data_IF_242401856606
#
_entry.id   IF_242401856606
#
_cell.length_a   1.000
_cell.length_b   1.000
_cell.length_c   1.000
_cell.angle_alpha   90.00
_cell.angle_beta   90.00
_cell.angle_gamma   90.00
#
_symmetry.space_group_name_H-M   'P 1'
#
loop_
_entity.id
_entity.type
_entity.pdbx_description
1 polymer ?
#
# COMPACT_ATOMS: atom_id res chain seq x y z
N UNK A 1 -16.13 -42.23 44.27
CA UNK A 1 -17.52 -42.42 43.81
C UNK A 1 -17.34 -42.85 42.02
N UNK A 2 -17.88 -43.57 41.15
CA UNK A 2 -17.61 -43.92 39.80
C UNK A 2 -18.28 -42.92 39.22
N UNK A 3 -18.37 -42.27 38.37
CA UNK A 3 -19.16 -41.27 37.57
C UNK A 3 -18.72 -41.18 36.19
N UNK A 4 -20.09 -41.73 35.50
CA UNK A 4 -19.77 -41.26 34.00
C UNK A 4 -21.09 -40.03 33.55
N UNK A 5 -20.16 -39.08 32.58
CA UNK A 5 -21.23 -37.87 32.14
C UNK A 5 -21.01 -37.56 30.54
N UNK A 6 -22.34 -37.43 30.17
CA UNK A 6 -22.00 -37.03 28.33
C UNK A 6 -21.33 -35.68 28.48
N UNK A 7 -20.34 -35.19 27.43
CA UNK A 7 -19.82 -33.88 26.75
C UNK A 7 -21.11 -33.55 26.12
N UNK A 8 -22.01 -33.72 25.68
CA UNK A 8 -23.05 -33.38 24.60
C UNK A 8 -23.90 -33.00 25.59
N UNK A 9 -25.06 -32.37 25.44
CA UNK A 9 -26.75 -32.03 25.83
C UNK A 9 -27.80 -32.33 25.39
N UNK A 10 -28.87 -31.67 25.71
CA UNK A 10 -30.27 -31.90 25.78
C UNK A 10 -30.77 -33.25 25.36
N UNK A 11 -31.68 -33.22 25.23
CA UNK A 11 -32.55 -34.97 24.94
C UNK A 11 -31.68 -36.24 24.47
N UNK A 12 -31.06 -35.71 23.20
CA UNK A 12 -30.50 -36.83 22.62
C UNK A 12 -29.21 -37.05 23.31
N UNK A 13 -28.54 -35.97 24.31
CA UNK A 13 -27.66 -37.26 25.12
C UNK A 13 -28.39 -38.12 25.99
N UNK A 14 -28.51 -39.27 25.82
CA UNK A 14 -28.57 -40.36 26.42
C UNK A 14 -27.67 -41.43 27.31
N UNK A 15 -27.41 -41.73 28.46
CA UNK A 15 -25.90 -42.82 28.51
C UNK A 15 -27.27 -43.89 29.16
N UNK A 16 -26.96 -45.14 28.77
CA UNK A 16 -27.24 -46.25 28.99
C UNK A 16 -26.62 -47.59 29.39
N UNK A 17 -26.42 -47.93 30.74
CA UNK A 17 -25.60 -48.84 30.55
C UNK A 17 -26.39 -50.29 31.05
N UNK A 18 -25.67 -50.82 29.57
CA UNK A 18 -26.05 -52.14 29.60
C UNK A 18 -25.84 -53.50 30.44
N UNK A 19 -26.22 -53.19 31.78
CA UNK A 19 -25.66 -54.47 32.87
C UNK A 19 -26.91 -55.41 33.16
N UNK A 20 -26.81 -56.49 32.47
CA UNK A 20 -27.75 -57.55 32.69
C UNK A 20 -27.57 -58.56 33.60
N UNK A 21 -26.54 -58.54 34.10
CA UNK A 21 -26.29 -59.34 35.52
C UNK A 21 -26.15 -58.37 37.02
N UNK A 22 -26.08 -56.82 36.84
CA UNK A 22 -26.22 -56.12 37.77
C UNK A 22 -24.80 -56.05 38.41
N UNK A 23 -23.37 -56.62 37.78
CA UNK A 23 -22.36 -56.73 38.94
C UNK A 23 -21.92 -55.48 38.23
N UNK A 24 -21.63 -55.03 37.37
CA UNK A 24 -21.28 -53.47 37.50
C UNK A 24 -21.64 -52.47 37.96
N UNK A 25 -23.10 -51.99 38.56
CA UNK A 25 -23.83 -51.15 39.22
C UNK A 25 -23.21 -51.67 40.50
N UNK A 26 -23.29 -52.90 41.12
CA UNK A 26 -22.75 -53.13 42.37
C UNK A 26 -21.10 -52.83 42.69
N UNK A 27 -20.35 -53.50 41.92
CA UNK A 27 -19.16 -52.93 42.00
C UNK A 27 -18.62 -51.80 42.20
N UNK A 28 -19.58 -50.57 41.61
CA UNK A 28 -19.32 -49.15 41.22
C UNK A 28 -20.61 -48.55 42.06
N UNK A 29 -21.25 -49.10 42.97
CA UNK A 29 -22.57 -48.49 44.15
C UNK A 29 -22.88 -47.04 42.63
N UNK A 30 -23.50 -47.48 41.75
CA UNK A 30 -24.46 -46.67 40.96
C UNK A 30 -26.09 -47.47 40.76
N UNK A 31 -26.50 -46.44 41.31
CA UNK A 31 -27.94 -46.00 42.00
C UNK A 31 -28.91 -45.81 40.44
N UNK A 32 -28.27 -45.72 39.53
CA UNK A 32 -29.54 -45.41 38.17
C UNK A 32 -28.08 -45.72 36.88
N UNK A 33 -28.50 -46.95 35.72
CA UNK A 33 -28.16 -47.17 34.84
C UNK A 33 -28.46 -46.44 33.67
N UNK A 34 -29.25 -45.66 33.77
CA UNK A 34 -29.47 -44.64 32.79
C UNK A 34 -29.27 -42.90 33.25
N UNK A 35 -29.54 -41.91 32.52
CA UNK A 35 -29.37 -40.76 32.43
C UNK A 35 -29.30 -40.03 31.50
N UNK A 36 -30.17 -38.74 30.85
CA UNK A 36 -30.78 -38.14 29.91
C UNK A 36 -30.42 -36.44 30.38
N UNK A 37 -29.88 -35.97 28.65
CA UNK A 37 -29.96 -34.58 29.14
C UNK A 37 -31.56 -33.69 28.91
N UNK A 38 -31.36 -32.72 29.16
CA UNK A 38 -32.84 -31.73 28.77
C UNK A 38 -32.19 -30.72 27.80
N UNK A 39 -33.21 -30.34 26.86
CA UNK A 39 -33.19 -29.37 26.10
C UNK A 39 -33.08 -28.16 26.55
N UNK A 40 -32.48 -27.25 26.22
CA UNK A 40 -32.81 -25.43 26.43
C UNK A 40 -34.07 -25.04 25.58
N UNK A 41 -34.93 -24.05 26.59
CA UNK A 41 -36.57 -23.74 26.06
C UNK A 41 -36.03 -22.37 26.16
N UNK A 42 -36.35 -21.41 25.08
CA UNK A 42 -36.39 -20.19 25.02
C UNK A 42 -37.62 -19.63 23.60
N UNK A 43 -38.19 -18.60 24.82
CA UNK A 43 -39.44 -18.14 23.90
C UNK A 43 -38.33 -16.59 23.60
N UNK A 44 -38.30 -16.74 22.43
CA UNK A 44 -38.08 -15.46 21.02
C UNK A 44 -39.15 -15.24 20.47
N UNK A 45 -39.46 -13.52 20.73
CA UNK A 45 -40.77 -13.24 20.11
C UNK A 45 -41.80 -13.74 20.34
N UNK A 46 -42.34 -14.48 21.34
CA UNK A 46 -43.57 -15.02 21.87
C UNK A 46 -43.69 -16.65 21.52
N UNK A 47 -42.38 -16.93 20.16
CA UNK A 47 -42.26 -18.27 20.07
C UNK A 47 -41.49 -19.22 20.63
N UNK A 48 -42.23 -20.21 21.25
CA UNK A 48 -41.30 -21.13 21.86
C UNK A 48 -40.41 -22.04 21.25
N UNK A 49 -39.39 -22.19 21.53
CA UNK A 49 -38.33 -23.24 20.85
C UNK A 49 -37.51 -23.54 21.84
N UNK A 50 -36.94 -24.95 21.28
CA UNK A 50 -36.33 -25.92 21.99
C UNK A 50 -34.57 -26.27 21.56
N UNK A 51 -34.05 -26.36 22.09
CA UNK A 51 -32.53 -26.65 21.45
C UNK A 51 -32.02 -27.37 22.35
N UNK A 52 -30.83 -28.44 21.64
CA UNK A 52 -30.79 -29.46 22.00
C UNK A 52 -29.42 -29.06 22.67
N UNK A 53 -28.54 -27.34 22.93
CA UNK A 53 -27.53 -27.02 23.22
C UNK A 53 -28.07 -25.99 23.90
N UNK A 54 -27.39 -24.83 24.72
CA UNK A 54 -26.99 -23.85 24.65
C UNK A 54 -26.65 -22.46 24.01
N UNK A 55 -26.69 -22.50 22.94
CA UNK A 55 -26.44 -21.62 21.85
C UNK A 55 -27.62 -21.72 20.67
N UNK A 56 -28.15 -20.49 20.18
CA UNK A 56 -29.07 -20.48 19.10
C UNK A 56 -28.16 -19.66 17.78
N UNK A 57 -29.04 -19.40 16.52
CA UNK A 57 -28.71 -18.84 16.03
C UNK A 57 -30.10 -18.25 15.36
N UNK A 58 -30.10 -16.52 15.28
CA UNK A 58 -31.61 -16.25 15.11
C UNK A 58 -30.93 -14.48 14.02
N UNK A 59 -31.66 -14.46 12.76
CA UNK A 59 -30.98 -13.25 12.21
C UNK A 59 -29.32 -13.38 12.01
N UNK A 60 -28.56 -14.28 11.85
CA UNK A 60 -27.24 -13.98 11.90
C UNK A 60 -26.46 -13.20 12.94
N UNK A 61 -27.28 -14.02 14.07
CA UNK A 61 -26.81 -13.35 15.66
C UNK A 61 -26.72 -14.51 16.35
N UNK A 62 -25.66 -15.16 17.06
CA UNK A 62 -25.41 -15.94 18.06
C UNK A 62 -25.63 -15.31 19.10
N UNK A 63 -26.64 -16.51 19.99
CA UNK A 63 -27.00 -16.27 20.99
C UNK A 63 -26.17 -17.28 21.89
N UNK A 64 -25.75 -16.93 22.94
CA UNK A 64 -25.36 -18.49 24.21
C UNK A 64 -25.84 -17.73 25.33
N UNK A 65 -26.43 -19.42 25.77
CA UNK A 65 -27.42 -19.05 27.08
C UNK A 65 -26.36 -19.53 28.02
N UNK A 66 -26.96 -18.68 28.93
CA UNK A 66 -26.04 -18.36 29.92
C UNK A 66 -26.72 -18.84 31.71
N UNK A 67 -28.00 -18.83 31.29
CA UNK A 67 -29.05 -19.02 32.73
C UNK A 67 -30.41 -19.05 31.87
N UNK A 68 -31.35 -19.33 33.31
CA UNK A 68 -32.93 -18.76 33.40
C UNK A 68 -33.08 -17.54 33.47
N UNK A 69 -33.46 -16.84 32.69
CA UNK A 69 -34.25 -15.67 32.61
C UNK A 69 -35.22 -15.22 33.80
N UNK A 70 -35.11 -14.73 35.28
CA UNK A 70 -36.49 -14.35 35.49
C UNK A 70 -37.61 -13.16 34.96
N UNK A 71 -37.34 -12.56 33.96
CA UNK A 71 -37.71 -11.48 33.11
C UNK A 71 -37.42 -11.70 31.59
N UNK A 72 -38.30 -10.78 30.95
CA UNK A 72 -38.06 -10.21 29.30
C UNK A 72 -36.53 -9.87 28.99
N UNK A 73 -35.62 -10.20 28.44
CA UNK A 73 -34.49 -9.76 28.39
C UNK A 73 -34.53 -8.92 26.79
N UNK A 74 -34.51 -7.91 26.54
CA UNK A 74 -34.50 -6.80 25.76
C UNK A 74 -33.06 -6.63 24.82
N UNK A 75 -33.00 -7.73 23.58
CA UNK A 75 -31.96 -7.21 22.59
C UNK A 75 -32.13 -6.34 21.71
N UNK A 76 -31.51 -5.28 21.79
CA UNK A 76 -31.34 -4.71 20.22
C UNK A 76 -30.07 -4.48 19.63
N UNK A 77 -30.30 -5.03 18.43
CA UNK A 77 -28.86 -4.56 17.39
C UNK A 77 -28.62 -3.32 16.71
N UNK A 78 -27.99 -2.50 17.21
CA UNK A 78 -27.65 -1.21 16.43
C UNK A 78 -26.61 -0.84 15.29
N UNK A 79 -26.85 -0.80 14.45
CA UNK A 79 -25.61 -0.62 13.76
C UNK A 79 -24.80 0.17 13.82
N UNK A 80 -23.50 -0.48 13.89
CA UNK A 80 -21.99 0.44 14.40
C UNK A 80 -22.02 1.77 13.12
N UNK A 81 -22.40 2.75 13.43
CA UNK A 81 -21.94 3.74 12.61
C UNK A 81 -20.44 4.62 12.73
N UNK A 82 -20.20 4.17 13.76
CA UNK A 82 -18.64 4.89 14.36
C UNK A 82 -17.59 4.33 13.38
N UNK A 83 -17.66 2.71 13.15
CA UNK A 83 -16.81 2.51 12.67
C UNK A 83 -16.41 3.10 11.26
N UNK A 84 -17.67 2.81 10.18
CA UNK A 84 -18.11 3.61 9.24
C UNK A 84 -17.20 5.45 9.25
N UNK A 85 -17.62 5.90 10.03
CA UNK A 85 -17.26 7.38 10.51
C UNK A 85 -15.60 7.32 10.30
N UNK A 86 -14.93 6.35 10.91
CA UNK A 86 -13.94 6.25 11.82
C UNK A 86 -12.70 5.59 9.67
N UNK A 87 -13.56 4.68 9.39
CA UNK A 87 -12.54 4.51 8.05
C UNK A 87 -12.60 5.20 6.95
N UNK A 88 -13.79 6.34 6.96
CA UNK A 88 -13.71 7.55 5.96
C UNK A 88 -12.99 8.28 6.25
N UNK A 89 -12.90 9.08 8.00
CA UNK A 89 -11.90 9.66 7.97
C UNK A 89 -10.39 9.56 7.74
N UNK A 90 -10.03 7.92 8.06
CA UNK A 90 -8.59 7.70 7.50
C UNK A 90 -8.32 7.42 6.19
N UNK A 91 -9.62 7.18 5.26
CA UNK A 91 -9.48 7.43 3.92
C UNK A 91 -8.74 8.86 3.48
N UNK A 92 -9.90 9.76 3.85
CA UNK A 92 -9.24 10.80 3.98
C UNK A 92 -8.04 11.54 4.80
N UNK A 93 -7.71 11.17 5.44
CA UNK A 93 -5.81 11.05 5.80
C UNK A 93 -5.36 11.10 4.98
N UNK A 94 -5.53 9.65 4.71
CA UNK A 94 -4.38 8.71 3.82
C UNK A 94 -4.06 9.71 2.32
N UNK A 95 -5.32 10.02 2.03
CA UNK A 95 -5.36 10.97 0.61
C UNK A 95 -4.69 11.76 0.46
N UNK A 96 -4.85 12.89 1.95
CA UNK A 96 -3.75 13.88 2.56
C UNK A 96 -2.47 13.97 2.81
N UNK A 97 -2.10 12.95 3.21
CA UNK A 97 -0.74 12.19 3.26
C UNK A 97 -0.05 11.71 1.83
N UNK A 98 -1.08 10.90 0.63
CA UNK A 98 -0.50 10.91 -0.08
C UNK A 98 0.16 12.58 -0.83
N UNK A 99 -1.24 13.84 -1.11
CA UNK A 99 -0.84 14.81 -1.73
C UNK A 99 0.46 15.28 -0.85
N UNK A 100 0.60 15.43 0.40
CA UNK A 100 1.84 15.46 0.80
C UNK A 100 3.13 14.91 0.30
N UNK A 101 3.32 14.11 0.13
CA UNK A 101 4.36 13.18 -0.36
C UNK A 101 4.50 13.77 -1.61
N UNK A 102 3.74 13.52 -2.49
CA UNK A 102 3.86 13.71 -4.22
C UNK A 102 4.33 15.81 -4.14
N UNK A 103 3.20 16.19 -3.20
CA UNK A 103 3.60 17.61 -3.74
C UNK A 103 4.63 18.16 -3.09
N UNK A 104 5.69 17.78 -1.81
CA UNK A 104 6.78 17.50 -1.72
C UNK A 104 7.91 17.11 -2.33
N UNK A 105 7.91 16.26 -3.12
CA UNK A 105 8.72 15.31 -3.78
C UNK A 105 9.16 16.08 -5.03
N UNK A 106 8.05 16.71 -5.54
CA UNK A 106 7.64 17.70 -7.00
C UNK A 106 8.04 18.57 -6.60
N UNK A 107 7.24 19.79 -5.56
CA UNK A 107 7.92 21.17 -5.78
C UNK A 107 9.26 21.26 -5.25
N UNK A 108 10.83 20.40 -4.54
CA UNK A 108 11.35 20.46 -4.55
C UNK A 108 12.22 20.82 -5.70
N UNK A 109 13.13 21.56 -5.68
CA UNK A 109 14.24 22.29 -6.45
C UNK A 109 15.64 21.65 -6.65
N UNK A 110 16.16 20.83 -7.74
CA UNK A 110 17.04 20.61 -7.54
C UNK A 110 18.26 21.25 -6.97
N UNK A 111 19.38 20.81 -6.36
CA UNK A 111 20.31 21.64 -6.25
C UNK A 111 21.28 21.65 -7.01
N UNK A 112 21.49 22.20 -7.98
CA UNK A 112 22.84 22.26 -8.87
C UNK A 112 24.33 21.81 -8.54
N UNK A 113 24.60 22.74 -7.23
CA UNK A 113 25.69 22.62 -6.36
C UNK A 113 26.42 21.49 -6.28
N UNK A 114 25.39 20.35 -5.86
CA UNK A 114 26.10 18.88 -5.17
C UNK A 114 25.05 17.75 -6.49
N UNK A 115 26.64 17.47 -6.73
CA UNK A 115 26.30 16.63 -7.85
C UNK A 115 26.60 15.11 -7.18
N UNK A 116 26.60 13.98 -7.95
CA UNK A 116 26.65 12.63 -7.66
C UNK A 116 28.43 12.82 -7.47
N UNK A 117 28.70 12.11 -6.21
CA UNK A 117 30.27 12.01 -5.84
C UNK A 117 31.09 11.14 -6.78
N UNK A 118 32.09 11.42 -7.30
CA UNK A 118 32.82 10.25 -7.68
C UNK A 118 33.49 9.55 -6.50
N UNK A 119 33.72 8.28 -7.18
CA UNK A 119 34.56 7.25 -6.11
C UNK A 119 35.82 7.90 -5.30
N UNK A 120 36.62 9.06 -6.26
CA UNK A 120 37.88 9.61 -5.62
C UNK A 120 37.13 10.77 -4.84
N UNK A 121 36.32 10.81 -4.85
CA UNK A 121 35.72 12.32 -4.28
C UNK A 121 35.13 11.78 -2.59
N UNK A 122 34.61 10.87 -2.66
CA UNK A 122 33.86 9.53 -1.44
C UNK A 122 35.43 9.40 -0.64
N UNK A 123 36.44 8.52 -1.19
CA UNK A 123 37.42 8.63 -0.33
C UNK A 123 38.36 9.29 0.64
N UNK A 124 37.95 10.45 -0.04
CA UNK A 124 38.76 11.85 1.02
C UNK A 124 37.56 12.58 1.87
N UNK A 125 36.09 11.65 2.11
CA UNK A 125 35.34 12.20 2.71
C UNK A 125 34.59 11.15 4.06
N UNK A 126 34.22 11.72 5.02
CA UNK A 126 33.58 11.36 6.48
C UNK A 126 32.31 10.65 5.65
N UNK A 127 31.98 9.42 6.44
CA UNK A 127 30.59 8.51 6.14
C UNK A 127 29.58 9.64 6.21
N UNK A 128 29.47 10.77 7.30
CA UNK A 128 28.63 11.39 7.75
C UNK A 128 28.55 12.65 6.38
N UNK A 129 29.64 13.08 5.88
CA UNK A 129 29.88 13.93 5.00
C UNK A 129 29.14 13.61 3.47
N UNK A 130 29.43 12.36 3.13
CA UNK A 130 28.90 11.40 2.11
C UNK A 130 27.20 11.59 2.22
N UNK A 131 26.78 10.92 3.45
CA UNK A 131 25.36 10.87 4.06
C UNK A 131 24.46 12.29 3.44
N UNK A 132 25.19 13.19 4.27
CA UNK A 132 24.58 14.79 3.97
C UNK A 132 24.79 15.17 2.55
N UNK A 133 25.78 15.01 1.66
CA UNK A 133 26.04 15.48 0.61
C UNK A 133 25.63 14.93 -0.84
N UNK A 134 24.73 13.77 -0.15
CA UNK A 134 23.92 12.47 -0.87
C UNK A 134 22.87 13.32 -0.92
N UNK A 135 22.16 13.31 0.29
CA UNK A 135 20.94 14.05 0.73
C UNK A 135 20.59 15.04 -0.11
N UNK A 136 21.67 15.96 -0.10
CA UNK A 136 21.41 17.29 -0.81
C UNK A 136 21.08 16.96 -2.24
N UNK A 137 22.36 15.70 -3.19
CA UNK A 137 22.04 16.27 -4.00
C UNK A 137 21.23 15.15 -4.69
N UNK A 138 20.11 14.22 -3.57
CA UNK A 138 19.14 13.34 -4.03
C UNK A 138 17.55 14.78 -4.08
N UNK A 139 17.42 16.04 -3.64
CA UNK A 139 16.56 16.99 -3.45
C UNK A 139 16.58 17.33 -5.08
N UNK A 140 14.90 17.39 -5.54
CA UNK A 140 14.70 17.20 -6.70
C UNK A 140 14.73 16.72 -7.79
N UNK A 141 14.64 15.51 -7.68
CA UNK A 141 15.31 13.99 -8.30
C UNK A 141 13.55 14.07 -8.83
N UNK A 142 12.54 14.11 -8.37
CA UNK A 142 11.18 14.18 -9.14
C UNK A 142 10.92 15.43 -9.11
N UNK A 143 11.51 16.70 -9.15
CA UNK A 143 10.81 18.01 -9.68
C UNK A 143 10.57 17.43 -10.56
N UNK A 144 8.84 18.24 -10.94
CA UNK A 144 8.10 18.81 -11.82
C UNK A 144 7.86 17.05 -12.62
N UNK A 145 8.03 15.92 -11.83
CA UNK A 145 7.70 14.64 -12.06
C UNK A 145 6.46 14.27 -12.90
N UNK A 146 6.23 14.38 -14.18
CA UNK A 146 4.89 14.29 -14.68
C UNK A 146 4.08 13.06 -14.48
N UNK A 147 4.69 11.84 -14.43
CA UNK A 147 3.26 10.65 -14.24
C UNK A 147 2.76 10.95 -12.20
N UNK A 148 3.70 11.94 -11.18
CA UNK A 148 3.39 11.92 -10.21
C UNK A 148 2.27 12.96 -10.20
N UNK A 149 2.57 13.91 -10.96
CA UNK A 149 1.70 15.00 -11.21
C UNK A 149 0.50 14.93 -11.61
N UNK A 150 0.17 13.79 -13.14
CA UNK A 150 -0.57 13.17 -13.13
C UNK A 150 -1.58 12.51 -12.13
N UNK A 151 -0.75 11.76 -11.48
CA UNK A 151 -1.43 10.55 -10.39
C UNK A 151 -2.34 12.16 -9.20
N UNK A 152 -1.96 13.31 -8.96
CA UNK A 152 -3.08 13.90 -8.16
C UNK A 152 -3.91 14.61 -8.83
N UNK A 153 -3.79 14.67 -10.59
CA UNK A 153 -4.73 14.90 -11.29
C UNK A 153 -5.97 14.22 -11.38
N UNK A 154 -5.86 12.86 -11.75
CA UNK A 154 -6.65 11.43 -11.89
C UNK A 154 -7.14 11.36 -10.42
N UNK A 155 -6.85 11.15 -9.23
CA UNK A 155 -7.10 11.31 -8.11
C UNK A 155 -8.54 11.89 -7.76
N UNK A 156 -8.16 13.51 -7.89
CA UNK A 156 -8.75 14.62 -8.05
C UNK A 156 -10.26 14.19 -8.79
N UNK A 157 -9.68 14.16 -10.17
CA UNK A 157 -10.83 13.73 -11.15
C UNK A 157 -11.95 12.99 -10.36
N UNK A 158 -11.58 11.66 -10.32
CA UNK A 158 -11.89 10.40 -9.67
C UNK A 158 -12.92 11.01 -8.30
N UNK A 159 -12.42 11.54 -7.50
CA UNK A 159 -12.92 12.26 -5.96
C UNK A 159 -14.25 12.90 -6.67
N UNK A 160 -13.95 14.04 -7.77
CA UNK A 160 -14.82 14.97 -8.41
C UNK A 160 -16.32 14.58 -8.39
N UNK A 161 -15.88 13.63 -9.36
CA UNK A 161 -16.84 13.02 -10.33
C UNK A 161 -17.81 11.93 -9.21
N UNK A 162 -19.40 12.44 -9.38
CA UNK A 162 -20.27 11.42 -8.83
C UNK A 162 -20.42 10.03 -9.49
N UNK A 163 -20.94 9.13 -8.27
CA UNK A 163 -21.26 7.89 -8.44
C UNK A 163 -22.66 7.97 -9.75
N UNK A 164 -22.77 7.71 -10.38
CA UNK A 164 -23.67 7.26 -11.63
C UNK A 164 -24.82 5.94 -10.83
N UNK A 165 -26.04 6.01 -10.89
CA UNK A 165 -26.92 5.22 -10.37
C UNK A 165 -27.18 4.74 -9.11
N UNK A 166 -26.44 5.95 -8.44
CA UNK A 166 -27.12 5.96 -6.95
C UNK A 166 -27.96 7.42 -6.61
N UNK A 167 -28.96 7.10 -5.79
CA UNK A 167 -29.48 8.26 -5.59
C UNK A 167 -28.82 9.50 -4.31
N UNK A 168 -29.93 9.90 -3.97
CA UNK A 168 -28.54 10.91 -2.76
C UNK A 168 -28.51 9.71 -1.00
N UNK A 169 -27.05 9.92 -1.18
CA UNK A 169 -25.98 11.27 -1.82
C UNK A 169 -25.30 10.38 -2.57
N UNK A 170 -24.77 10.57 -3.72
CA UNK A 170 -24.12 9.99 -4.59
C UNK A 170 -22.65 10.47 -5.29
N UNK A 171 -21.91 12.08 -3.77
CA UNK A 171 -20.92 12.53 -4.15
C UNK A 171 -20.49 12.19 -2.62
N UNK A 172 -19.08 12.63 -2.92
CA UNK A 172 -18.64 13.34 -1.53
C UNK A 172 -18.75 14.07 -0.92
N UNK A 173 -19.09 15.54 -1.99
CA UNK A 173 -19.68 16.43 -0.80
C UNK A 173 -21.09 16.28 -0.29
N UNK A 174 -22.14 15.43 -0.48
CA UNK A 174 -23.52 14.93 0.02
C UNK A 174 -23.15 14.70 1.40
N UNK A 175 -21.63 13.75 1.56
CA UNK A 175 -21.40 13.60 3.30
C UNK A 175 -20.70 14.03 4.05
N UNK A 176 -20.32 15.62 3.03
CA UNK A 176 -19.63 16.48 4.10
C UNK A 176 -18.31 16.52 3.85
N UNK A 177 -17.92 15.78 2.74
CA UNK A 177 -16.14 15.70 2.14
C UNK A 177 -15.96 16.74 0.84
N UNK A 178 -15.03 17.77 1.39
CA UNK A 178 -14.84 18.25 -0.49
C UNK A 178 -13.43 18.78 -0.16
N UNK A 179 -13.58 19.48 -1.31
CA UNK A 179 -11.04 20.03 -1.75
C UNK A 179 -11.31 21.12 -0.62
N UNK A 180 -10.19 21.14 -0.12
CA UNK A 180 -9.96 22.23 0.28
C UNK A 180 -9.40 23.51 -0.76
N UNK A 181 -10.32 25.02 -0.54
CA UNK A 181 -10.34 26.28 -1.09
C UNK A 181 -8.71 26.59 -1.35
N UNK A 182 -8.78 26.98 -2.80
CA UNK A 182 -7.40 27.75 -2.40
C UNK A 182 -7.14 29.18 -2.10
N UNK A 183 -6.57 29.06 -0.93
CA UNK A 183 -6.31 30.61 -0.59
C UNK A 183 -4.64 30.97 -0.48
N UNK A 184 -4.54 31.81 -1.10
CA UNK A 184 -3.42 33.01 -1.07
C UNK A 184 -2.26 32.01 -0.60
N UNK A 185 -1.17 31.89 -0.42
CA UNK A 185 -0.39 31.63 0.34
C UNK A 185 -0.30 29.77 0.95
N UNK A 186 -1.28 29.47 0.63
CA UNK A 186 -1.27 27.93 0.73
C UNK A 186 -1.11 26.85 -0.34
N UNK A 187 -0.41 27.18 -1.11
CA UNK A 187 0.06 26.37 -1.95
C UNK A 187 0.33 24.45 -1.73
N UNK A 188 0.88 23.98 -0.41
CA UNK A 188 0.44 22.97 0.20
C UNK A 188 -0.20 22.63 0.19
N UNK A 189 -1.58 22.99 0.34
CA UNK A 189 -2.93 22.78 0.74
C UNK A 189 -3.67 22.41 0.00
N UNK A 190 -3.46 22.45 -1.80
CA UNK A 190 -3.55 22.20 -3.16
C UNK A 190 -3.88 20.54 -3.03
N UNK A 191 -5.19 20.52 -3.48
CA UNK A 191 -5.56 19.12 -3.64
C UNK A 191 -6.13 18.50 -2.21
N UNK A 192 -5.76 18.73 -1.36
CA UNK A 192 -6.65 17.79 -0.47
C UNK A 192 -7.92 18.22 0.12
N UNK A 193 -8.57 17.06 0.58
CA UNK A 193 -9.85 16.87 0.92
C UNK A 193 -9.67 17.46 2.63
N UNK A 194 -10.88 18.14 2.81
CA UNK A 194 -11.54 18.42 3.82
C UNK A 194 -12.67 17.73 4.34
N UNK A 195 -13.46 17.87 6.02
CA UNK A 195 -14.03 16.90 6.71
C UNK A 195 -15.16 17.91 6.98
N UNK A 196 -16.25 17.78 6.80
CA UNK A 196 -16.98 18.39 7.56
C UNK A 196 -17.78 17.24 8.60
N UNK A 197 -17.09 17.16 9.90
CA UNK A 197 -17.47 15.86 10.63
C UNK A 197 -18.80 15.79 11.31
N UNK A 198 -20.34 17.45 11.81
CA UNK A 198 -21.00 17.05 11.71
C UNK A 198 -21.91 16.68 10.58
N UNK A 199 -21.61 17.30 9.55
CA UNK A 199 -22.58 16.28 7.94
C UNK A 199 -22.11 14.90 7.39
N UNK A 200 -21.33 14.46 7.86
CA UNK A 200 -20.79 13.21 7.69
C UNK A 200 -21.25 12.55 9.19
N UNK A 201 -21.06 12.15 9.99
CA UNK A 201 -21.83 11.49 11.06
C UNK A 201 -23.49 11.80 10.50
N UNK A 202 -23.62 13.06 10.09
CA UNK A 202 -25.51 12.77 10.13
C UNK A 202 -25.85 11.94 8.86
N UNK A 203 -25.11 12.25 7.76
CA UNK A 203 -24.94 11.35 6.37
C UNK A 203 -25.21 10.00 6.62
N UNK A 204 -24.29 9.10 7.41
CA UNK A 204 -24.15 8.13 8.38
C UNK A 204 -24.92 7.56 8.81
N UNK A 205 -25.48 8.31 9.77
CA UNK A 205 -26.60 7.75 10.93
C UNK A 205 -27.97 7.99 10.28
N UNK A 206 -28.53 8.90 8.90
CA UNK A 206 -29.08 8.93 8.36
C UNK A 206 -29.50 7.86 7.18
N UNK A 207 -28.26 7.06 6.57
CA UNK A 207 -28.54 6.03 6.00
C UNK A 207 -27.14 5.40 5.45
N UNK A 208 -26.50 4.36 6.60
CA UNK A 208 -25.31 4.07 6.48
C UNK A 208 -25.06 3.17 4.88
N UNK A 209 -26.32 2.59 4.75
CA UNK A 209 -26.05 1.68 3.22
C UNK A 209 -26.05 2.42 2.21
N UNK A 210 -26.17 3.76 1.83
CA UNK A 210 -26.52 4.63 0.65
C UNK A 210 -25.34 5.30 1.49
N UNK A 211 -24.34 5.50 2.22
CA UNK A 211 -22.45 5.88 2.26
C UNK A 211 -22.01 4.90 2.03
N UNK A 212 -22.14 3.93 2.58
CA UNK A 212 -21.37 2.58 2.00
C UNK A 212 -21.29 2.01 0.45
N UNK A 213 -22.31 2.66 0.37
CA UNK A 213 -22.20 2.38 -1.66
C UNK A 213 -21.47 3.27 -2.30
N UNK A 214 -21.59 4.26 -1.75
CA UNK A 214 -20.28 5.70 -2.64
C UNK A 214 -19.54 4.46 -3.28
N UNK A 215 -18.43 4.23 -1.88
CA UNK A 215 -17.63 3.68 -1.61
C UNK A 215 -17.43 1.99 -2.48
N UNK A 216 -17.92 1.67 -2.42
CA UNK A 216 -18.39 0.17 -2.50
C UNK A 216 -19.58 -0.41 -3.86
N UNK A 217 -20.17 0.35 -4.17
CA UNK A 217 -20.54 0.13 -5.54
C UNK A 217 -19.67 -0.57 -6.63
N UNK A 218 -20.32 -1.43 -7.49
CA UNK A 218 -19.82 -2.33 -8.32
C UNK A 218 -20.67 -1.83 -9.52
N UNK A 219 -19.74 -1.78 -10.90
CA UNK A 219 -20.94 -1.55 -12.44
C UNK A 219 -21.04 -2.97 -13.01
N UNK A 220 -22.22 -3.11 -13.32
CA UNK A 220 -22.28 -5.03 -14.51
C UNK A 220 -21.83 -4.21 -16.01
N UNK A 221 -21.24 -3.06 -15.91
CA UNK A 221 -20.62 -2.41 -17.26
C UNK A 221 -19.32 -3.72 -17.84
N UNK A 222 -18.77 -3.92 -19.08
CA UNK A 222 -17.32 -4.61 -19.16
C UNK A 222 -16.23 -3.16 -18.54
N UNK A 223 -15.45 -3.41 -18.29
CA UNK A 223 -14.02 -2.49 -17.62
C UNK A 223 -13.57 -1.79 -18.80
N UNK A 224 -13.49 -2.02 -20.02
CA UNK A 224 -13.47 -1.48 -20.88
C UNK A 224 -14.53 -0.61 -21.69
N UNK A 225 -15.64 -0.78 -20.95
CA UNK A 225 -16.69 0.35 -21.16
C UNK A 225 -16.20 2.00 -20.98
N UNK A 226 -16.57 3.37 -21.50
CA UNK A 226 -15.98 4.26 -20.93
C UNK A 226 -16.82 4.82 -19.70
N UNK A 227 -18.24 4.73 -19.56
CA UNK A 227 -19.14 4.33 -18.56
C UNK A 227 -18.62 3.58 -17.13
N UNK A 228 -17.96 2.16 -17.39
CA UNK A 228 -17.05 1.77 -15.88
C UNK A 228 -17.25 2.00 -14.95
N UNK A 229 -15.90 3.29 -15.10
CA UNK A 229 -15.54 4.05 -14.33
C UNK A 229 -16.41 5.16 -13.25
N UNK A 230 -17.27 5.33 -14.08
CA UNK A 230 -18.74 6.45 -13.38
C UNK A 230 -19.36 6.20 -13.09
N UNK A 231 -19.57 4.56 -12.87
CA UNK A 231 -20.77 3.76 -11.88
C UNK A 231 -20.10 2.96 -11.05
N UNK A 232 -19.13 3.02 -10.98
CA UNK A 232 -18.01 2.12 -10.05
C UNK A 232 -17.86 2.87 -8.27
N UNK A 233 -17.91 2.57 -7.25
CA UNK A 233 -17.89 3.08 -6.15
C UNK A 233 -16.50 3.93 -5.97
N UNK A 234 -15.94 5.07 -5.25
CA UNK A 234 -14.53 5.61 -5.11
C UNK A 234 -13.52 4.34 -4.76
N UNK A 235 -13.44 3.43 -3.90
CA UNK A 235 -12.82 2.48 -3.40
C UNK A 235 -12.03 1.99 -4.93
N UNK A 236 -12.97 1.10 -5.72
CA UNK A 236 -12.47 0.73 -7.30
C UNK A 236 -11.81 1.52 -7.83
N UNK A 237 -12.43 3.12 -8.35
CA UNK A 237 -11.99 3.86 -8.94
C UNK A 237 -10.28 4.05 -8.63
N UNK A 238 -10.17 4.31 -7.61
CA UNK A 238 -9.08 5.01 -6.93
C UNK A 238 -7.90 3.90 -7.33
N UNK A 239 -8.39 2.90 -6.84
CA UNK A 239 -7.72 1.09 -7.12
C UNK A 239 -6.95 1.15 -8.36
N UNK A 240 -8.16 1.40 -9.38
CA UNK A 240 -7.83 1.29 -10.65
C UNK A 240 -6.82 2.43 -11.13
N UNK A 241 -7.15 2.98 -11.06
CA UNK A 241 -6.39 4.54 -11.42
C UNK A 241 -5.00 5.05 -10.33
N UNK A 242 -4.47 4.00 -9.23
CA UNK A 242 -3.37 3.90 -8.88
C UNK A 242 -2.90 3.03 -9.32
N UNK A 243 -3.25 1.99 -9.85
CA UNK A 243 -2.78 0.47 -10.49
C UNK A 243 -2.32 0.97 -11.77
N UNK A 244 -3.04 1.97 -12.59
CA UNK A 244 -2.54 2.58 -13.75
C UNK A 244 -1.52 3.19 -13.57
N UNK A 245 -1.76 4.03 -12.61
CA UNK A 245 -0.07 5.07 -12.40
C UNK A 245 0.93 4.28 -11.94
N UNK A 246 1.04 3.46 -11.35
CA UNK A 246 2.20 2.60 -10.53
C UNK A 246 2.70 1.98 -11.91
N UNK A 247 1.71 1.28 -12.54
CA UNK A 247 1.85 0.50 -13.72
C UNK A 247 2.76 1.45 -14.73
N UNK A 248 2.85 2.65 -15.13
CA UNK A 248 2.92 4.12 -16.05
C UNK A 248 4.61 3.95 -15.38
N UNK A 249 4.98 4.16 -13.86
CA UNK A 249 5.95 4.21 -12.94
C UNK A 249 6.62 3.06 -13.19
N UNK A 250 6.27 1.86 -13.39
CA UNK A 250 6.99 0.06 -13.22
C UNK A 250 7.48 0.51 -14.80
N UNK A 251 6.78 0.98 -16.04
CA UNK A 251 7.10 1.16 -17.38
C UNK A 251 8.54 1.56 -17.47
N UNK A 252 8.12 3.19 -16.69
CA UNK A 252 9.49 4.15 -16.67
C UNK A 252 10.77 3.56 -15.87
N UNK A 253 10.95 3.00 -14.97
CA UNK A 253 12.02 3.10 -13.82
C UNK A 253 12.42 1.32 -13.73
N UNK A 254 11.29 0.33 -14.38
CA UNK A 254 11.53 -0.50 -13.95
C UNK A 254 10.51 -1.49 -13.34
N UNK A 255 10.59 -2.59 -13.09
CA UNK A 255 9.52 -3.62 -11.76
C UNK A 255 10.28 -3.65 -11.10
N UNK A 256 11.50 -3.76 -10.72
CA UNK A 256 12.35 -4.12 -10.03
C UNK A 256 12.34 -5.91 -9.60
N UNK A 257 11.60 -6.59 -9.84
CA UNK A 257 11.30 -8.39 -9.92
C UNK A 257 12.37 -8.69 -10.95
N UNK A 258 13.20 -9.56 -10.07
CA UNK A 258 14.24 -10.58 -10.46
C UNK A 258 13.86 -11.56 -12.22
N UNK A 259 12.52 -11.23 -12.42
CA UNK A 259 12.30 -12.33 -13.17
C UNK A 259 12.13 -11.85 -14.69
N UNK A 260 12.10 -10.58 -15.11
CA UNK A 260 13.13 -9.90 -15.69
C UNK A 260 14.35 -9.96 -16.22
N UNK A 261 14.51 -10.76 -16.99
CA UNK A 261 16.11 -11.02 -17.49
C UNK A 261 16.86 -10.04 -18.08
N UNK A 262 16.15 -9.09 -18.33
CA UNK A 262 16.35 -7.85 -18.97
C UNK A 262 15.71 -6.51 -18.85
N UNK A 263 16.41 -5.66 -18.13
CA UNK A 263 14.95 -4.34 -17.81
C UNK A 263 15.46 -3.78 -19.01
N UNK A 264 13.63 -3.72 -19.75
CA UNK A 264 13.22 -3.55 -20.64
C UNK A 264 12.52 -1.95 -20.51
N UNK A 265 12.65 -1.16 -18.90
CA UNK A 265 12.39 -0.52 -19.16
C UNK A 265 12.77 1.22 -19.36
N UNK A 266 12.26 2.29 -19.38
CA UNK A 266 12.82 3.36 -20.28
C UNK A 266 14.08 3.95 -19.29
N UNK A 267 14.25 3.97 -18.37
CA UNK A 267 15.42 4.36 -17.59
C UNK A 267 16.61 3.39 -17.39
N UNK A 268 16.14 1.85 -17.74
CA UNK A 268 16.96 0.52 -18.02
C UNK A 268 17.39 0.97 -19.48
N UNK A 269 17.05 0.95 -20.28
CA UNK A 269 17.76 1.33 -21.15
C UNK A 269 18.66 2.49 -21.90
N UNK A 270 17.46 3.67 -21.13
CA UNK A 270 18.58 4.80 -21.42
C UNK A 270 20.35 4.25 -20.73
N UNK A 271 20.07 3.54 -19.31
CA UNK A 271 21.25 3.59 -18.93
C UNK A 271 22.57 2.69 -19.60
N UNK A 272 21.59 1.22 -20.30
CA UNK A 272 22.31 0.72 -20.97
C UNK A 272 22.86 1.64 -22.21
N UNK A 273 22.27 2.19 -22.75
CA UNK A 273 22.87 3.28 -24.09
C UNK A 273 24.13 4.06 -23.48
N UNK A 274 23.62 4.95 -22.28
CA UNK A 274 24.43 5.57 -21.46
C UNK A 274 26.07 4.50 -21.24
N UNK A 275 25.80 3.18 -20.90
CA UNK A 275 26.92 2.61 -20.35
C UNK A 275 27.68 2.29 -22.36
N UNK A 276 27.28 1.80 -22.74
CA UNK A 276 27.70 1.58 -24.41
C UNK A 276 28.55 3.25 -24.20
N UNK A 277 28.05 4.04 -24.30
CA UNK A 277 28.87 5.62 -24.88
C UNK A 277 29.83 5.77 -23.80
N UNK A 278 29.85 4.81 -22.64
CA UNK A 278 30.68 5.35 -21.62
C UNK A 278 32.18 4.65 -22.48
N UNK A 279 31.80 3.40 -22.42
CA UNK A 279 32.56 2.25 -23.07
C UNK A 279 33.61 3.01 -24.22
N UNK A 280 32.57 3.62 -25.27
CA UNK A 280 33.19 3.85 -26.59
C UNK A 280 33.82 4.95 -25.76
N UNK A 281 34.09 5.82 -25.27
CA UNK A 281 34.70 7.24 -24.33
C UNK A 281 36.06 6.54 -23.61
N UNK A 282 35.73 5.61 -23.18
CA UNK A 282 37.19 5.13 -22.53
C UNK A 282 37.81 4.31 -23.24
N UNK A 283 37.61 3.41 -24.70
CA UNK A 283 38.01 2.94 -25.75
C UNK A 283 39.25 4.11 -26.43
N UNK A 284 38.62 5.45 -26.49
CA UNK A 284 38.92 6.63 -27.72
C UNK A 284 40.39 6.91 -26.76
N UNK A 285 39.78 7.26 -25.39
CA UNK A 285 41.24 8.27 -24.47
C UNK A 285 42.34 7.12 -24.39
N UNK A 286 42.16 6.02 -24.29
CA UNK A 286 42.97 5.17 -24.24
C UNK A 286 43.82 5.02 -25.34
N UNK A 287 42.99 5.00 -26.25
CA UNK A 287 43.69 5.05 -27.54
C UNK A 287 44.69 6.83 -27.99
N UNK A 288 44.16 7.76 -27.23
CA UNK A 288 44.93 9.08 -27.59
C UNK A 288 45.78 9.02 -26.70
N UNK A 289 45.87 8.14 -25.18
CA UNK A 289 46.89 8.29 -24.57
C UNK A 289 47.97 7.53 -25.55
N UNK A 290 47.96 6.20 -25.94
CA UNK A 290 48.70 6.04 -27.01
C UNK A 290 50.01 6.42 -27.66
N UNK A 291 48.81 7.34 -28.12
CA UNK A 291 49.42 7.90 -29.34
C UNK A 291 50.03 9.32 -28.80
N UNK A 292 49.66 9.82 -27.21
CA UNK A 292 50.46 11.11 -26.82
C UNK A 292 51.85 10.30 -26.33
N UNK A 293 51.85 8.68 -25.52
CA UNK A 293 52.95 8.17 -25.51
C UNK A 293 54.44 7.92 -26.86
N UNK A 294 53.45 7.63 -27.50
CA UNK A 294 54.14 7.11 -28.75
C UNK A 294 55.37 8.69 -29.13
N UNK A 295 54.24 9.89 -29.18
CA UNK A 295 54.90 11.37 -29.89
C UNK A 295 56.12 11.74 -28.92
N UNK A 296 55.49 11.37 -27.29
CA UNK A 296 56.40 11.83 -26.07
C UNK A 296 58.22 11.21 -26.55
N UNK A 297 57.75 9.71 -26.78
CA UNK A 297 58.98 9.10 -26.90
C UNK A 297 59.87 9.23 -28.07
N UNK A 298 59.16 9.30 -28.83
CA UNK A 298 59.82 9.85 -30.71
C UNK A 298 60.21 11.34 -30.20
N UNK A 299 59.41 12.33 -29.14
CA UNK A 299 60.67 13.97 -29.25
C UNK A 299 61.62 13.13 -28.08
N UNK A 300 61.36 12.67 -27.32
CA UNK A 300 62.16 12.15 -26.31
C UNK A 300 63.78 11.68 -27.08
N UNK A 301 63.62 10.58 -27.96
CA UNK A 301 64.97 10.25 -28.51
C UNK A 301 65.31 11.12 -29.95
N UNK A 302 64.33 12.21 -30.32
CA UNK A 302 64.55 13.02 -30.95
C UNK A 302 66.08 14.37 -30.51
N UNK A 303 65.41 14.49 -28.68
CA UNK A 303 66.12 15.30 -28.14
C UNK A 303 67.48 14.83 -27.98
N UNK A 304 67.66 13.34 -27.56
CA UNK A 304 68.56 12.52 -27.33
C UNK A 304 69.48 12.86 -28.58
N UNK A 305 69.09 12.55 -29.78
CA UNK A 305 70.22 12.41 -30.89
C UNK A 305 70.27 14.62 -31.41
N UNK A 306 69.48 15.50 -30.97
CA UNK A 306 70.20 16.20 -30.84
C UNK A 306 71.14 16.62 -30.15
N UNK A 307 70.80 16.59 -28.55
CA UNK A 307 72.03 16.53 -27.67
C UNK A 307 73.33 15.41 -27.99
N UNK A 308 73.51 14.70 -28.78
CA UNK A 308 74.39 13.88 -29.46
C UNK A 308 75.21 14.50 -30.11
N UNK A 309 74.53 15.32 -31.03
CA UNK A 309 74.54 15.45 -32.41
C UNK A 309 75.71 17.27 -31.76
N UNK A 310 74.81 17.80 -30.87
CA UNK A 310 75.60 19.11 -29.90
C UNK A 310 76.99 19.19 -29.60
N UNK A 311 76.72 17.98 -28.37
CA UNK A 311 78.15 17.11 -28.04
C UNK A 311 79.23 16.88 -28.88
N UNK A 312 78.68 16.50 -30.14
CA UNK A 312 79.82 16.64 -31.05
C UNK A 312 80.29 16.87 -32.15
N UNK A 313 78.87 18.75 -32.07
CA UNK A 313 79.83 19.69 -33.11
C UNK A 313 80.46 20.40 -31.71
N UNK A 314 80.39 20.46 -30.78
CA UNK A 314 80.99 21.06 -29.56
C UNK A 314 82.63 20.91 -29.21
N UNK A 315 82.63 19.51 -29.58
CA UNK A 315 83.98 18.71 -29.39
C UNK A 315 84.59 18.98 -30.51
N UNK A 316 84.07 18.94 -31.92
CA UNK A 316 85.14 19.32 -33.25
C UNK A 316 85.21 21.27 -32.88
N UNK A 317 84.47 22.04 -32.38
CA UNK A 317 84.85 23.34 -32.84
C UNK A 317 85.35 24.09 -31.06
N UNK A 318 85.85 22.75 -30.64
CA UNK A 318 86.78 23.07 -29.24
C UNK A 318 88.05 22.77 -29.13
N UNK A 319 88.32 22.39 -30.57
CA UNK A 319 90.18 21.68 -30.87
C UNK A 319 90.17 23.24 -31.77
#
# INVERSE_FOLDING_TARGET
SFMMSSTSTGSSAKIEINDPNGDFAKIFNITSTSAQGTNAEVVLNGKKMELENNSFEFNGVKFDLKGVSTSDVSVTATRDTGDIVSQIKEFVKQYNDLVDKVNQSTSARPNRNYRPLTEEEREGMTEKQIDLWESKAKVGLLYRDDILQETLSTLRRSLVDNVKGLGEPNSLSDIGITFKGYLKGMAGELGKLEIDEQKLQDAVNKNPDAVMQLFTKTSNLDQKDPNYKSETGYADRLYTDLTNQINKIIKRIGSGKVSDAVDNSQYGRDIDEMNKRMQTLESRVALVEKRYYKQFTAMEKALQKLNSQGSWLSQQLGQ
#
